data_IF_156201437031
#
_entry.id   IF_156201437031
#
_cell.length_a   1.000
_cell.length_b   1.000
_cell.length_c   1.000
_cell.angle_alpha   90.00
_cell.angle_beta   90.00
_cell.angle_gamma   90.00
#
_symmetry.space_group_name_H-M   'P 1'
#
loop_
_entity.id
_entity.type
_entity.pdbx_description
1 polymer ?
#
# COMPACT_ATOMS: atom_id res chain seq x y z
N UNK A 1 -3.36 5.42 -11.16
CA UNK A 1 -3.99 6.37 -10.23
C UNK A 1 -2.45 6.42 -9.70
N UNK A 2 -2.12 7.31 -9.39
CA UNK A 2 -1.04 7.72 -7.90
C UNK A 2 -1.78 8.13 -6.91
N UNK A 3 -0.82 7.48 -6.09
CA UNK A 3 -1.26 7.52 -4.24
C UNK A 3 -0.96 8.90 -3.96
N UNK A 4 -0.72 10.05 -4.90
CA UNK A 4 -1.05 11.51 -3.97
C UNK A 4 -2.26 11.96 -4.25
N UNK A 5 -2.66 11.68 -5.71
CA UNK A 5 -4.19 11.56 -6.31
C UNK A 5 -5.06 11.39 -4.89
N UNK A 6 -4.80 10.19 -4.29
CA UNK A 6 -5.60 9.22 -3.87
C UNK A 6 -5.82 9.87 -2.40
N UNK A 7 -4.47 10.69 -2.09
CA UNK A 7 -4.46 11.64 -0.42
C UNK A 7 -5.07 12.88 -0.90
N UNK A 8 -5.03 13.44 -2.23
CA UNK A 8 -5.89 14.59 -1.92
C UNK A 8 -7.16 14.36 -2.17
N UNK A 9 -7.54 13.63 -2.68
CA UNK A 9 -9.20 13.46 -3.03
C UNK A 9 -9.91 12.76 -1.27
N UNK A 10 -8.75 12.22 -0.74
CA UNK A 10 -9.09 12.14 1.09
C UNK A 10 -9.27 13.44 1.90
N UNK A 11 -8.71 14.41 1.49
CA UNK A 11 -8.33 15.84 2.08
C UNK A 11 -10.12 16.32 1.27
N UNK A 12 -9.78 16.16 0.19
CA UNK A 12 -11.20 17.21 -0.26
C UNK A 12 -12.26 16.76 0.30
N UNK A 13 -12.28 14.81 0.30
CA UNK A 13 -13.65 14.38 0.89
C UNK A 13 -14.03 14.79 2.04
N UNK A 14 -12.71 14.55 3.05
CA UNK A 14 -12.67 15.38 4.19
C UNK A 14 -13.50 16.97 4.60
N UNK A 15 -12.96 17.92 3.55
CA UNK A 15 -13.28 19.10 3.93
C UNK A 15 -14.74 19.14 3.16
N UNK A 16 -15.09 18.72 2.26
CA UNK A 16 -16.77 18.16 1.48
C UNK A 16 -17.65 18.03 3.16
N UNK A 17 -16.84 17.07 3.94
CA UNK A 17 -17.65 16.49 5.29
C UNK A 17 -18.10 17.30 5.61
N UNK A 18 -16.85 18.08 6.19
CA UNK A 18 -17.22 18.82 7.52
C UNK A 18 -17.80 19.92 7.23
N UNK A 19 -17.74 20.80 6.01
CA UNK A 19 -18.53 21.89 5.60
C UNK A 19 -20.14 21.20 5.55
N UNK A 20 -20.59 20.14 5.22
CA UNK A 20 -21.89 20.07 5.45
C UNK A 20 -22.03 19.33 6.89
N UNK A 21 -21.43 18.89 7.39
CA UNK A 21 -22.02 18.51 8.73
C UNK A 21 -22.20 19.77 9.50
N UNK A 22 -21.47 20.74 9.44
CA UNK A 22 -21.50 22.24 9.54
C UNK A 22 -23.19 22.94 9.39
N UNK A 23 -23.67 22.81 8.35
CA UNK A 23 -24.41 23.04 7.79
C UNK A 23 -25.81 22.85 8.28
N UNK A 24 -25.49 21.17 8.25
CA UNK A 24 -26.60 20.15 9.27
C UNK A 24 -26.93 20.59 10.44
N UNK A 25 -25.84 21.28 10.87
CA UNK A 25 -25.83 21.55 12.51
C UNK A 25 -26.58 23.51 12.64
N UNK A 26 -26.35 24.01 11.17
CA UNK A 26 -26.88 25.16 11.79
C UNK A 26 -28.46 25.38 10.90
N UNK A 27 -28.76 24.34 10.32
CA UNK A 27 -29.96 24.53 10.20
C UNK A 27 -30.50 24.48 11.20
N UNK A 28 -31.52 25.27 11.22
CA UNK A 28 -32.68 26.16 12.18
C UNK A 28 -33.93 25.15 12.01
N UNK A 29 -34.40 24.32 10.75
CA UNK A 29 -35.59 23.86 10.44
C UNK A 29 -35.49 22.49 10.97
N UNK A 30 -34.26 21.79 11.22
CA UNK A 30 -34.22 20.57 11.60
C UNK A 30 -34.41 20.28 13.02
N UNK A 31 -35.35 19.31 13.55
CA UNK A 31 -35.50 19.26 14.95
C UNK A 31 -34.36 18.49 15.18
N UNK A 32 -34.15 18.05 16.44
CA UNK A 32 -32.67 16.94 17.09
C UNK A 32 -32.53 15.92 16.48
N UNK A 33 -33.84 15.12 16.09
CA UNK A 33 -33.44 13.92 15.71
C UNK A 33 -33.53 13.70 14.28
N UNK A 34 -33.69 14.51 13.83
CA UNK A 34 -33.84 14.83 12.42
C UNK A 34 -32.26 15.17 12.18
N UNK A 35 -31.72 16.01 12.64
CA UNK A 35 -30.32 16.57 12.79
C UNK A 35 -29.23 15.78 12.62
N UNK A 36 -30.06 14.58 14.08
CA UNK A 36 -28.95 13.40 14.32
C UNK A 36 -28.82 12.54 12.92
N UNK A 37 -30.45 12.07 12.22
CA UNK A 37 -30.28 11.27 11.38
C UNK A 37 -29.64 11.62 10.36
N UNK A 38 -29.32 13.06 9.68
CA UNK A 38 -28.81 13.16 8.69
C UNK A 38 -27.37 12.90 9.28
N UNK A 39 -26.90 13.71 10.03
CA UNK A 39 -25.61 13.47 10.42
C UNK A 39 -24.58 12.34 10.38
N UNK A 40 -25.53 10.93 10.97
CA UNK A 40 -25.60 9.69 11.06
C UNK A 40 -25.30 9.40 9.48
N UNK A 41 -26.37 10.03 8.43
CA UNK A 41 -25.96 9.38 7.60
C UNK A 41 -24.50 9.73 6.48
N UNK A 42 -24.95 10.83 6.93
CA UNK A 42 -23.58 11.69 6.12
C UNK A 42 -22.47 11.26 6.72
N UNK A 43 -22.22 10.91 8.03
CA UNK A 43 -20.84 9.92 8.35
C UNK A 43 -20.59 8.94 7.45
N UNK A 44 -22.07 8.05 7.93
CA UNK A 44 -21.58 6.48 7.46
C UNK A 44 -21.12 6.34 5.81
N UNK A 45 -21.74 7.39 5.14
CA UNK A 45 -21.66 7.60 3.74
C UNK A 45 -19.75 8.15 3.71
N UNK A 46 -19.55 9.10 4.46
CA UNK A 46 -18.01 9.67 4.69
C UNK A 46 -16.66 8.34 5.11
N UNK A 47 -17.18 7.75 6.00
CA UNK A 47 -16.91 6.29 6.56
C UNK A 47 -16.49 5.49 5.25
N UNK A 48 -17.62 4.98 4.44
CA UNK A 48 -17.73 4.18 3.62
C UNK A 48 -16.62 5.00 2.26
N UNK A 49 -16.55 6.05 2.31
CA UNK A 49 -15.56 6.40 0.86
C UNK A 49 -14.42 6.80 1.26
N UNK A 50 -14.16 6.53 2.57
CA UNK A 50 -12.63 6.55 2.88
C UNK A 50 -12.29 5.67 2.85
N UNK A 51 -12.64 4.35 3.76
CA UNK A 51 -12.85 3.35 3.37
C UNK A 51 -12.26 2.46 1.92
N UNK A 52 -12.85 2.98 1.52
CA UNK A 52 -12.64 2.93 -0.34
C UNK A 52 -11.59 3.27 -0.67
N UNK A 53 -11.08 4.54 -0.45
CA UNK A 53 -9.63 5.27 -0.95
C UNK A 53 -8.86 4.46 -0.56
N UNK A 54 -8.39 3.92 0.92
CA UNK A 54 -7.97 3.44 1.99
C UNK A 54 -7.52 2.47 0.85
N UNK A 55 -8.32 1.26 0.67
CA UNK A 55 -8.40 0.54 -0.33
C UNK A 55 -7.94 0.27 -1.60
N UNK A 56 -8.01 1.31 -2.58
CA UNK A 56 -7.39 1.61 -3.59
C UNK A 56 -5.73 2.65 -3.38
N UNK A 57 -5.91 2.92 -2.87
CA UNK A 57 -4.00 3.01 -1.59
C UNK A 57 -3.32 1.67 -1.57
N UNK A 58 -3.92 1.01 -0.69
CA UNK A 58 -3.49 -0.09 -0.44
C UNK A 58 -2.84 -1.38 -1.76
N UNK A 59 -4.27 -1.56 -3.14
CA UNK A 59 -4.13 -1.76 -4.07
C UNK A 59 -3.04 -0.76 -5.00
N UNK A 60 -2.62 0.66 -4.63
CA UNK A 60 -2.13 1.41 -5.76
C UNK A 60 -0.25 0.95 -5.14
N UNK A 61 -0.22 0.66 -3.77
CA UNK A 61 1.11 0.24 -3.38
C UNK A 61 1.60 -1.21 -3.71
N UNK A 62 0.84 -1.90 -3.86
CA UNK A 62 1.03 -3.69 -4.51
C UNK A 62 1.25 -3.35 -5.75
N UNK A 63 0.43 -2.60 -7.04
CA UNK A 63 0.97 -1.88 -7.99
C UNK A 63 2.12 -1.33 -8.41
N UNK A 64 2.41 -1.00 -7.85
CA UNK A 64 3.61 -0.33 -7.58
C UNK A 64 4.83 -1.23 -7.62
N UNK A 65 5.15 -1.85 -6.27
CA UNK A 65 5.09 -3.25 -5.62
C UNK A 65 6.03 -4.15 -6.54
N UNK A 66 4.83 -4.96 -7.66
CA UNK A 66 5.04 -5.74 -8.51
C UNK A 66 5.51 -4.81 -9.99
N UNK A 67 5.44 -3.95 -10.08
CA UNK A 67 5.82 -3.26 -11.26
C UNK A 67 7.53 -3.25 -10.84
N UNK A 68 7.79 -2.55 -10.06
CA UNK A 68 9.13 -2.47 -9.54
C UNK A 68 9.90 -3.63 -9.09
N UNK A 69 9.21 -4.29 -8.91
CA UNK A 69 9.80 -5.90 -8.72
C UNK A 69 9.96 -6.60 -10.02
N UNK A 70 8.85 -6.51 -11.03
CA UNK A 70 8.96 -6.69 -12.59
C UNK A 70 9.96 -5.87 -13.29
N UNK A 71 10.32 -5.00 -12.52
CA UNK A 71 11.79 -3.66 -13.49
C UNK A 71 12.76 -4.75 -13.03
N UNK A 72 13.09 -4.80 -11.70
CA UNK A 72 14.37 -5.64 -11.01
C UNK A 72 14.50 -6.28 -11.46
N UNK A 73 14.13 -7.35 -11.13
CA UNK A 73 13.83 -9.32 -11.42
C UNK A 73 12.61 -9.39 -12.27
N UNK A 74 11.77 -8.93 -13.70
CA UNK A 74 11.14 -9.69 -14.19
C UNK A 74 11.81 -10.92 -15.22
N UNK A 75 11.26 -11.93 -15.43
CA UNK A 75 11.56 -12.49 -16.45
C UNK A 75 11.14 -12.46 -17.65
N UNK A 76 11.34 -12.46 -18.75
CA UNK A 76 12.01 -11.87 -20.03
C UNK A 76 10.24 -12.84 -20.83
N UNK A 77 9.91 -12.28 -21.69
CA UNK A 77 8.25 -12.72 -21.96
C UNK A 77 9.34 -14.02 -23.66
N UNK A 78 9.29 -15.11 -22.49
CA UNK A 78 9.53 -16.50 -23.57
C UNK A 78 10.76 -17.18 -22.24
N UNK A 79 11.36 -16.79 -21.38
CA UNK A 79 11.54 -16.90 -20.39
C UNK A 79 10.97 -17.55 -18.68
N UNK A 80 9.41 -17.14 -18.89
CA UNK A 80 8.65 -17.53 -17.42
C UNK A 80 8.83 -18.56 -16.64
N UNK A 81 8.85 -20.02 -17.69
CA UNK A 81 8.95 -21.59 -17.18
C UNK A 81 10.17 -21.52 -16.34
N UNK A 82 11.35 -21.55 -17.47
CA UNK A 82 12.75 -21.19 -16.66
C UNK A 82 12.75 -20.38 -16.05
N UNK A 83 12.37 -19.26 -15.67
CA UNK A 83 12.84 -18.00 -14.89
C UNK A 83 11.97 -18.49 -13.35
N UNK A 84 10.83 -19.55 -13.49
CA UNK A 84 10.26 -20.60 -12.54
C UNK A 84 11.34 -21.41 -12.24
N UNK A 85 11.44 -22.19 -12.19
CA UNK A 85 12.64 -23.11 -12.24
C UNK A 85 13.53 -22.86 -11.64
N UNK A 86 14.10 -21.62 -12.29
CA UNK A 86 15.40 -21.24 -11.65
C UNK A 86 14.83 -20.54 -10.05
N UNK A 87 14.19 -19.72 -9.93
CA UNK A 87 13.69 -19.46 -8.62
C UNK A 87 13.50 -20.92 -7.56
N UNK A 88 13.20 -21.52 -7.85
CA UNK A 88 12.80 -22.62 -7.06
C UNK A 88 14.14 -23.25 -6.69
N UNK A 89 15.25 -23.08 -7.91
CA UNK A 89 16.50 -23.70 -7.28
C UNK A 89 17.30 -22.75 -6.47
N UNK A 90 16.86 -21.20 -7.01
CA UNK A 90 17.40 -20.49 -5.75
C UNK A 90 16.86 -20.64 -4.28
N UNK A 91 16.02 -20.86 -4.37
CA UNK A 91 14.75 -20.86 -2.95
C UNK A 91 15.58 -22.04 -1.92
N UNK A 92 16.31 -23.02 -2.67
CA UNK A 92 16.44 -24.37 -1.84
C UNK A 92 17.99 -23.82 -1.39
N UNK A 93 18.54 -23.04 -1.43
CA UNK A 93 20.15 -22.35 -1.35
C UNK A 93 19.58 -22.08 0.58
N UNK A 94 20.13 -22.79 1.56
CA UNK A 94 19.93 -22.31 2.61
C UNK A 94 20.18 -21.29 3.58
N UNK A 95 21.25 -20.74 3.24
CA UNK A 95 22.05 -19.35 3.87
C UNK A 95 23.27 -18.52 2.11
N UNK A 96 23.43 -17.65 2.93
CA UNK A 96 23.48 -16.44 1.94
C UNK A 96 25.15 -16.84 1.29
N UNK A 97 25.88 -17.91 1.83
CA UNK A 97 27.46 -18.50 1.19
C UNK A 97 26.74 -19.62 -0.29
N UNK A 98 25.68 -20.49 0.28
CA UNK A 98 24.77 -21.35 -0.77
C UNK A 98 24.22 -20.41 -1.87
N UNK A 99 24.00 -19.30 -1.47
CA UNK A 99 23.16 -18.59 -2.54
C UNK A 99 24.52 -17.86 -3.51
N UNK A 100 25.57 -17.56 -2.84
CA UNK A 100 26.48 -16.78 -3.50
C UNK A 100 26.97 -18.06 -4.37
N UNK A 101 27.01 -19.34 -4.11
CA UNK A 101 27.52 -20.12 -4.97
C UNK A 101 27.10 -20.74 -6.06
N UNK A 102 25.81 -20.26 -5.79
CA UNK A 102 24.62 -20.48 -6.89
C UNK A 102 24.60 -19.29 -8.12
N UNK A 103 24.78 -18.09 -7.31
CA UNK A 103 25.13 -17.19 -8.29
C UNK A 103 26.60 -17.15 -9.26
N UNK A 104 27.46 -17.75 -8.54
CA UNK A 104 28.63 -17.75 -9.12
C UNK A 104 29.05 -18.81 -10.25
N UNK A 105 28.23 -19.65 -9.70
CA UNK A 105 27.78 -21.21 -10.78
C UNK A 105 27.43 -20.65 -12.01
N UNK A 106 26.09 -19.82 -12.03
CA UNK A 106 25.62 -18.97 -12.61
C UNK A 106 26.30 -18.14 -14.12
N UNK A 107 27.26 -17.43 -13.07
CA UNK A 107 28.05 -16.20 -14.06
C UNK A 107 28.69 -17.13 -14.68
N UNK A 108 29.78 -18.30 -13.94
CA UNK A 108 30.61 -19.15 -14.75
C UNK A 108 29.81 -19.96 -16.00
N UNK A 109 28.90 -19.90 -16.19
CA UNK A 109 28.13 -20.98 -16.99
C UNK A 109 27.10 -20.11 -18.11
N UNK A 110 27.05 -18.62 -17.98
CA UNK A 110 26.34 -17.78 -18.66
C UNK A 110 24.31 -17.82 -18.16
N UNK A 111 24.45 -18.42 -17.52
CA UNK A 111 22.98 -18.68 -17.38
C UNK A 111 22.55 -17.32 -16.40
N UNK A 112 22.54 -16.59 -16.95
CA UNK A 112 21.30 -14.92 -16.73
C UNK A 112 20.09 -15.53 -15.95
N UNK A 113 19.15 -16.23 -16.40
CA UNK A 113 18.06 -16.91 -15.79
C UNK A 113 18.44 -17.22 -14.08
N UNK A 114 19.34 -17.92 -13.76
CA UNK A 114 19.79 -18.70 -12.49
C UNK A 114 20.25 -17.41 -11.65
N UNK A 115 21.11 -16.51 -12.40
CA UNK A 115 21.79 -15.33 -12.00
C UNK A 115 20.44 -13.88 -11.48
N UNK A 116 19.60 -13.80 -12.28
CA UNK A 116 18.62 -13.18 -11.76
C UNK A 116 17.37 -13.90 -10.60
N UNK A 117 17.36 -15.21 -11.16
CA UNK A 117 16.70 -15.95 -9.81
C UNK A 117 17.47 -16.03 -8.32
N UNK A 118 18.72 -16.00 -8.42
CA UNK A 118 19.60 -15.77 -7.18
C UNK A 118 19.40 -14.50 -6.48
N UNK A 119 19.59 -13.50 -7.53
CA UNK A 119 19.90 -11.95 -6.89
C UNK A 119 18.27 -11.50 -6.46
N UNK A 120 17.43 -12.15 -7.16
CA UNK A 120 15.86 -12.16 -6.45
C UNK A 120 15.94 -12.71 -5.21
N UNK A 121 16.38 -13.90 -4.94
CA UNK A 121 16.21 -14.52 -3.25
C UNK A 121 17.18 -13.78 -2.60
N UNK A 122 18.43 -12.89 -2.84
CA UNK A 122 19.12 -12.25 -2.00
C UNK A 122 18.70 -10.80 -1.69
N UNK A 123 17.99 -10.43 -2.48
CA UNK A 123 17.49 -9.32 -1.72
C UNK A 123 15.85 -9.72 -1.25
N UNK A 124 15.22 -10.59 -1.17
CA UNK A 124 13.66 -11.29 -0.23
C UNK A 124 14.85 -11.51 1.28
N UNK A 125 16.07 -11.89 0.95
CA UNK A 125 16.14 -12.57 2.49
C UNK A 125 17.48 -11.35 2.71
N UNK A 126 17.29 -10.44 2.09
CA UNK A 126 18.30 -9.32 2.86
C UNK A 126 20.11 -9.64 2.45
N UNK A 127 20.30 -10.47 1.54
CA UNK A 127 21.50 -11.37 1.19
C UNK A 127 22.30 -9.74 0.59
N UNK A 128 22.51 -8.80 1.52
CA UNK A 128 23.10 -8.14 0.47
C UNK A 128 24.63 -7.98 -0.64
N UNK A 129 25.73 -8.98 0.12
CA UNK A 129 26.88 -9.67 -0.71
C UNK A 129 26.28 -9.96 -1.51
N UNK A 130 25.50 -10.83 -2.27
CA UNK A 130 25.14 -11.88 -3.27
C UNK A 130 24.45 -10.50 -4.02
N UNK A 131 23.50 -9.93 -3.88
CA UNK A 131 22.70 -8.80 -4.31
C UNK A 131 23.75 -7.78 -5.43
N UNK A 132 25.02 -7.46 -4.45
CA UNK A 132 26.45 -6.35 -4.94
C UNK A 132 27.04 -7.17 -5.88
N UNK A 133 27.14 -8.36 -6.16
CA UNK A 133 27.82 -9.47 -6.79
C UNK A 133 27.21 -9.77 -7.81
N UNK A 134 25.91 -9.62 -8.17
CA UNK A 134 24.84 -9.44 -9.20
C UNK A 134 24.92 -8.56 -10.00
N UNK A 135 25.11 -6.99 -9.05
CA UNK A 135 25.21 -5.86 -10.01
C UNK A 135 26.38 -5.48 -10.38
N UNK A 136 27.59 -5.78 -9.68
CA UNK A 136 28.58 -5.63 -10.55
C UNK A 136 28.59 -6.41 -11.94
N UNK A 137 28.26 -7.47 -12.18
CA UNK A 137 28.27 -8.17 -13.49
C UNK A 137 27.18 -7.21 -14.33
N UNK A 138 26.10 -6.99 -14.01
CA UNK A 138 25.31 -5.66 -14.58
C UNK A 138 24.81 -4.68 -13.83
N UNK A 139 25.05 -3.40 -14.08
CA UNK A 139 25.23 -2.58 -13.84
C UNK A 139 24.00 -1.61 -14.08
N UNK A 140 23.63 -2.07 -15.08
CA UNK A 140 21.67 -1.27 -15.62
C UNK A 140 21.02 -2.06 -14.64
N UNK A 141 21.40 -2.80 -14.34
CA UNK A 141 19.99 -2.92 -13.19
C UNK A 141 20.13 -2.36 -11.74
N UNK A 142 21.02 -1.54 -11.52
CA UNK A 142 21.52 -1.05 -10.14
C UNK A 142 20.47 -0.06 -9.68
N UNK A 143 19.84 0.72 -10.98
CA UNK A 143 18.96 1.83 -10.82
C UNK A 143 17.54 0.83 -10.28
N UNK A 144 16.92 -0.45 -11.07
CA UNK A 144 16.05 -1.26 -11.10
C UNK A 144 15.72 -1.65 -9.65
N UNK A 145 16.86 -2.07 -9.03
CA UNK A 145 17.23 -3.06 -7.73
C UNK A 145 17.05 -1.21 -6.42
N UNK A 146 17.72 -0.53 -6.76
CA UNK A 146 17.83 0.36 -6.03
C UNK A 146 16.41 0.94 -5.66
N UNK A 147 15.52 1.61 -7.02
CA UNK A 147 14.44 2.33 -6.82
C UNK A 147 13.27 0.76 -6.32
N UNK A 148 13.53 -0.25 -6.04
CA UNK A 148 12.77 -1.45 -5.36
C UNK A 148 12.84 -0.92 -3.56
N UNK A 149 14.45 -1.02 -3.64
CA UNK A 149 14.81 -0.95 -2.08
C UNK A 149 14.34 0.20 -1.49
N UNK A 150 14.85 1.52 -2.10
CA UNK A 150 14.01 2.86 -1.24
C UNK A 150 12.67 2.93 -1.51
N UNK A 151 11.79 1.96 -2.70
CA UNK A 151 10.42 1.61 -1.88
C UNK A 151 9.73 1.16 -1.02
N UNK A 152 10.51 -0.69 -0.89
CA UNK A 152 10.29 -0.84 0.54
C UNK A 152 10.85 -1.04 1.79
N UNK A 153 11.55 -0.14 1.20
CA UNK A 153 12.01 0.55 2.75
C UNK A 153 10.84 2.13 3.35
N UNK A 154 10.96 2.92 2.13
CA UNK A 154 9.59 3.66 2.49
C UNK A 154 7.90 3.08 2.94
N UNK A 155 7.70 2.07 1.96
CA UNK A 155 6.62 1.57 2.56
C UNK A 155 6.81 0.70 3.86
N UNK A 156 8.23 -0.01 4.38
CA UNK A 156 8.42 -0.59 5.59
C UNK A 156 7.99 0.15 6.93
N UNK A 157 8.70 1.58 6.35
CA UNK A 157 8.48 2.54 7.38
C UNK A 157 7.45 2.80 8.63
N UNK A 158 7.38 2.94 9.57
CA UNK A 158 6.25 3.11 10.66
C UNK A 158 5.88 3.90 10.38
N UNK A 159 6.75 5.26 10.25
CA UNK A 159 6.37 6.43 10.49
C UNK A 159 5.54 6.63 9.34
N UNK A 160 6.13 6.77 7.96
CA UNK A 160 4.86 6.64 7.00
C UNK A 160 3.95 6.22 6.72
N UNK A 161 3.73 5.10 7.38
CA UNK A 161 2.48 3.84 6.94
C UNK A 161 1.63 4.24 7.87
N UNK A 162 1.76 5.25 8.82
CA UNK A 162 0.96 5.92 9.98
C UNK A 162 0.37 7.14 9.44
N UNK A 163 1.36 7.84 8.95
CA UNK A 163 0.87 9.16 8.09
C UNK A 163 -0.04 8.75 6.61
N UNK A 164 0.09 7.76 6.30
CA UNK A 164 -0.37 7.21 5.53
C UNK A 164 -1.94 6.72 5.73
N UNK A 165 -1.93 6.12 6.25
CA UNK A 165 -2.99 5.55 7.40
C UNK A 165 -3.96 6.54 7.51
N UNK A 166 -3.45 7.82 8.17
CA UNK A 166 -3.83 8.95 8.68
C UNK A 166 -4.88 9.79 7.75
N UNK A 167 -4.04 9.99 6.46
CA UNK A 167 -4.33 10.13 5.57
C UNK A 167 -5.77 9.37 4.98
N UNK A 168 -6.06 8.30 5.46
CA UNK A 168 -7.67 8.09 4.90
C UNK A 168 -8.60 7.50 6.39
N UNK A 169 -8.12 8.16 7.59
CA UNK A 169 -8.96 7.92 8.60
C UNK A 169 -10.35 8.45 8.16
N UNK A 170 -11.32 8.05 8.44
CA UNK A 170 -12.40 8.45 8.79
C UNK A 170 -12.43 9.85 9.59
N UNK A 171 -13.33 11.20 9.51
CA UNK A 171 -13.34 12.05 10.57
C UNK A 171 -13.72 11.45 11.84
N UNK A 172 -13.59 12.16 12.80
CA UNK A 172 -14.16 11.77 14.47
C UNK A 172 -15.83 11.52 14.02
N UNK A 173 -16.27 10.62 15.18
CA UNK A 173 -17.99 10.09 14.76
C UNK A 173 -18.22 11.97 15.63
N UNK A 174 -20.01 12.44 15.20
CA UNK A 174 -20.48 13.59 15.56
C UNK A 174 -20.80 12.96 16.92
N UNK A 175 -20.21 13.93 18.00
CA UNK A 175 -20.64 14.17 19.54
C UNK A 175 -22.09 14.32 19.17
N UNK A 176 -23.06 14.42 18.74
CA UNK A 176 -24.25 14.44 18.50
C UNK A 176 -24.77 13.04 18.14
N UNK A 177 -23.94 12.18 17.46
CA UNK A 177 -24.81 10.45 17.73
C UNK A 177 -24.38 9.43 18.94
N UNK A 178 -23.76 10.10 19.83
CA UNK A 178 -23.35 9.05 21.11
C UNK A 178 -24.44 9.55 22.33
N UNK A 179 -25.12 10.81 22.23
CA UNK A 179 -26.19 11.25 23.04
C UNK A 179 -27.54 10.94 23.13
N UNK A 180 -28.45 10.24 23.78
CA UNK A 180 -29.68 9.35 23.96
C UNK A 180 -30.58 10.09 23.50
N UNK A 181 -31.56 9.28 22.29
CA UNK A 181 -32.48 10.29 21.79
C UNK A 181 -33.34 10.89 22.38
N UNK A 182 -33.85 11.99 22.74
CA UNK A 182 -34.94 12.97 23.42
C UNK A 182 -36.16 11.80 23.51
N UNK A 183 -36.24 11.77 25.04
CA UNK A 183 -37.85 10.79 24.91
C UNK A 183 -38.80 12.03 24.97
N UNK A 184 -39.57 11.62 23.65
CA UNK A 184 -40.64 12.05 23.13
C UNK A 184 -41.69 12.15 23.79
N UNK A 185 -41.65 13.15 25.07
CA UNK A 185 -42.94 13.17 26.11
C UNK A 185 -44.15 13.46 25.09
N UNK A 186 -44.83 11.90 24.66
CA UNK A 186 -46.05 12.19 24.43
C UNK A 186 -47.03 13.67 25.15
N UNK A 187 -47.17 14.26 24.52
CA UNK A 187 -47.75 15.54 25.13
C UNK A 187 -49.41 14.78 25.07
N UNK A 188 -50.17 14.68 26.03
CA UNK A 188 -51.71 14.06 26.22
C UNK A 188 -52.32 15.28 25.84
N UNK A 189 -53.76 15.01 24.95
CA UNK A 189 -53.96 15.83 23.91
C UNK A 189 -55.37 16.55 24.48
#
# INVERSE_FOLDING_TARGET
>A
MNLDTLVEQAKELRATYQTKANEIRRDRDLTRAARQRKLKALYETHAEQMAALRRQADAAIQAARQRLRRAAFGADPGQVDSYRGAIQIAERAADQNELQRTLRRAEDTGDEVLAKAAALIAAERGYRAVLDAYLTTRPQMAQAVGELADFEERVGDPGWRFALRSNFAAAPRPVELDQPAPVVEMRPA
#
